data_IF_223878710448
#
_entry.id   IF_223878710448
#
_cell.length_a   1.000
_cell.length_b   1.000
_cell.length_c   1.000
_cell.angle_alpha   90.00
_cell.angle_beta   90.00
_cell.angle_gamma   90.00
#
_symmetry.space_group_name_H-M   'P 1'
#
loop_
_entity.id
_entity.type
_entity.pdbx_description
1 polymer ?
#
# COMPACT_ATOMS: atom_id res chain seq x y z
N UNK A 1 -8.97 -5.79 16.94
CA UNK A 1 -8.54 -5.58 15.82
C UNK A 1 -8.05 -4.19 15.29
N UNK A 2 -8.83 -3.17 14.85
CA UNK A 2 -8.47 -1.97 13.74
C UNK A 2 -6.97 -1.45 14.53
N UNK A 3 -7.49 -1.21 15.62
CA UNK A 3 -6.14 -0.71 16.72
C UNK A 3 -4.97 -1.76 16.70
N UNK A 4 -5.21 -2.81 16.51
CA UNK A 4 -4.16 -3.93 16.56
C UNK A 4 -3.50 -3.55 15.36
N UNK A 5 -3.95 -3.52 14.14
CA UNK A 5 -3.81 -3.82 13.00
C UNK A 5 -2.77 -1.87 12.51
N UNK A 6 -3.48 -1.14 13.25
CA UNK A 6 -2.44 -0.04 13.05
C UNK A 6 -1.36 -0.04 13.54
N UNK A 7 -1.18 -0.16 14.83
CA UNK A 7 -0.12 -0.51 15.70
C UNK A 7 0.93 -1.40 14.85
N UNK A 8 0.40 -2.32 13.95
CA UNK A 8 1.53 -2.52 13.07
C UNK A 8 2.27 -2.27 12.25
N UNK A 9 1.71 -1.01 11.36
CA UNK A 9 2.00 -0.40 10.10
C UNK A 9 3.18 0.45 10.81
N UNK A 10 4.46 0.64 10.30
CA UNK A 10 5.09 1.60 10.91
C UNK A 10 4.48 2.67 10.20
N UNK A 11 5.29 4.07 10.58
CA UNK A 11 4.82 5.58 10.20
C UNK A 11 6.01 5.71 9.39
N UNK A 12 6.01 6.77 8.13
CA UNK A 12 6.71 7.07 7.81
C UNK A 12 8.05 7.24 7.90
N UNK A 13 9.42 6.68 7.11
CA UNK A 13 10.46 6.78 7.20
C UNK A 13 11.00 7.10 6.41
N UNK A 14 11.93 8.32 6.54
CA UNK A 14 12.40 9.07 5.70
C UNK A 14 14.26 8.32 5.28
N UNK A 15 14.62 9.00 3.91
CA UNK A 15 15.68 8.69 3.62
C UNK A 15 17.01 8.92 4.34
N UNK A 16 18.32 7.95 5.11
CA UNK A 16 19.49 8.41 5.70
C UNK A 16 19.82 9.33 5.27
N UNK A 17 20.42 10.12 6.52
CA UNK A 17 20.64 11.63 6.27
C UNK A 17 19.79 12.89 5.89
N UNK A 18 18.63 12.83 5.57
CA UNK A 18 17.55 13.75 5.35
C UNK A 18 17.08 14.36 6.62
N UNK A 19 17.21 15.38 7.37
CA UNK A 19 16.20 15.61 8.52
C UNK A 19 15.06 16.73 8.33
N UNK A 20 14.05 16.47 9.52
CA UNK A 20 13.15 16.89 9.49
C UNK A 20 13.14 18.52 8.97
N UNK A 21 12.29 19.01 7.82
CA UNK A 21 12.59 20.11 7.07
C UNK A 21 13.37 20.53 6.18
N UNK A 22 14.43 19.82 5.45
CA UNK A 22 15.17 19.21 4.90
C UNK A 22 14.88 18.54 3.59
N UNK A 23 13.13 18.05 3.46
CA UNK A 23 12.55 16.98 2.47
C UNK A 23 12.13 18.11 1.35
N UNK A 24 12.74 17.71 0.47
CA UNK A 24 12.21 18.30 -1.02
C UNK A 24 11.71 16.91 -2.06
N UNK A 25 10.51 17.88 -2.60
CA UNK A 25 9.21 16.51 -3.38
C UNK A 25 8.54 17.64 -4.30
N UNK A 26 8.70 17.24 -5.72
CA UNK A 26 7.47 17.65 -6.31
C UNK A 26 6.08 17.40 -6.32
N UNK A 27 5.52 18.68 -6.42
CA UNK A 27 3.72 18.12 -6.11
C UNK A 27 3.06 16.87 -7.15
N UNK A 28 3.52 17.12 -8.38
CA UNK A 28 3.33 15.99 -8.79
C UNK A 28 3.53 14.52 -8.49
N UNK A 29 4.57 14.53 -7.53
CA UNK A 29 5.11 13.37 -7.18
C UNK A 29 3.91 12.80 -5.72
N UNK A 30 3.18 13.56 -5.25
CA UNK A 30 2.86 13.49 -4.14
C UNK A 30 0.83 13.52 -4.29
N UNK A 31 0.80 14.37 -5.44
CA UNK A 31 -0.73 14.83 -5.64
C UNK A 31 -1.65 12.95 -5.79
N UNK A 32 -1.24 12.26 -6.13
CA UNK A 32 -2.05 10.86 -5.73
C UNK A 32 -2.20 10.20 -4.52
N UNK A 33 -1.45 10.15 -3.63
CA UNK A 33 -1.35 10.16 -2.45
C UNK A 33 -2.00 10.98 -1.30
N UNK A 34 -2.14 11.87 -1.88
CA UNK A 34 -2.73 13.58 -1.41
C UNK A 34 -4.59 12.25 -1.08
N UNK A 35 -4.90 12.07 -1.71
CA UNK A 35 -6.45 11.55 -1.95
C UNK A 35 -6.53 10.65 -0.65
N UNK A 36 -5.14 9.75 0.01
CA UNK A 36 -5.27 8.45 0.66
C UNK A 36 -5.59 9.83 2.41
N UNK A 37 -5.01 10.88 2.57
CA UNK A 37 -4.87 11.21 3.85
C UNK A 37 -6.63 12.20 3.82
N UNK A 38 -7.32 11.79 3.10
CA UNK A 38 -8.64 12.36 3.72
C UNK A 38 -9.30 11.43 4.27
N UNK A 39 -8.63 10.51 4.76
CA UNK A 39 -9.55 9.50 5.67
C UNK A 39 -9.51 9.85 6.87
N UNK A 40 -10.64 9.87 7.19
CA UNK A 40 -11.43 10.09 8.83
C UNK A 40 -11.14 9.06 9.53
N UNK A 41 -10.57 7.86 9.01
CA UNK A 41 -10.55 6.67 10.24
C UNK A 41 -11.96 5.86 10.91
N UNK A 42 -12.69 6.05 10.32
CA UNK A 42 -14.11 6.04 10.52
C UNK A 42 -14.11 3.93 10.17
N UNK A 43 -13.42 3.19 9.32
CA UNK A 43 -13.50 1.91 9.72
C UNK A 43 -14.74 1.58 8.59
N UNK A 44 -15.67 2.08 8.04
CA UNK A 44 -16.37 1.33 7.49
C UNK A 44 -16.21 0.51 6.03
N UNK A 45 -15.09 0.87 5.66
CA UNK A 45 -14.34 0.21 4.47
C UNK A 45 -13.87 -1.30 5.17
N UNK A 46 -13.69 -1.21 6.20
CA UNK A 46 -13.43 -2.23 7.44
C UNK A 46 -14.56 -3.50 7.57
N UNK A 47 -15.38 -2.39 7.62
CA UNK A 47 -16.82 -3.53 8.34
C UNK A 47 -17.41 -4.08 7.06
N UNK A 48 -17.67 -3.56 6.04
CA UNK A 48 -18.14 -4.04 4.82
C UNK A 48 -17.52 -4.50 4.07
N UNK A 49 -16.01 -4.97 4.23
CA UNK A 49 -15.41 -5.76 3.74
C UNK A 49 -15.75 -7.06 3.97
N UNK A 50 -16.33 -7.97 3.00
CA UNK A 50 -16.98 -8.94 3.21
C UNK A 50 -15.63 -10.28 3.30
N UNK A 51 -14.16 -10.17 3.12
CA UNK A 51 -13.16 -10.79 3.19
C UNK A 51 -13.16 -11.03 4.82
N UNK A 52 -13.23 -10.12 5.69
CA UNK A 52 -13.38 -9.98 7.17
C UNK A 52 -14.29 -9.97 7.77
N UNK A 53 -15.82 -9.63 7.46
CA UNK A 53 -17.15 -9.88 7.79
C UNK A 53 -17.16 -11.29 7.92
N UNK A 54 -17.74 -11.92 6.60
CA UNK A 54 -17.60 -13.37 6.48
C UNK A 54 -17.00 -14.46 6.96
N UNK A 55 -15.75 -13.80 7.03
CA UNK A 55 -14.60 -14.82 7.43
C UNK A 55 -13.29 -13.96 8.17
N UNK A 56 -13.96 -14.21 9.93
CA UNK A 56 -13.79 -13.30 10.37
C UNK A 56 -11.98 -13.61 11.04
N UNK A 57 -11.64 -15.30 10.61
CA UNK A 57 -10.50 -15.72 11.10
C UNK A 57 -8.91 -15.03 10.19
N UNK A 58 -9.87 -14.44 9.25
CA UNK A 58 -9.04 -13.52 8.41
C UNK A 58 -8.51 -12.48 9.22
N UNK A 59 -9.35 -12.05 10.14
CA UNK A 59 -8.62 -10.70 10.72
C UNK A 59 -7.28 -10.61 11.67
N UNK A 60 -6.79 -12.03 11.97
CA UNK A 60 -5.30 -12.35 11.95
C UNK A 60 -4.09 -11.89 10.81
N UNK A 61 -4.87 -12.41 9.71
CA UNK A 61 -3.76 -12.52 8.63
C UNK A 61 -3.83 -11.43 7.63
N UNK A 62 -5.08 -10.60 7.61
CA UNK A 62 -5.36 -9.38 6.64
C UNK A 62 -5.88 -8.33 7.28
N UNK A 63 -5.05 -7.30 7.40
CA UNK A 63 -5.27 -5.76 7.99
C UNK A 63 -6.81 -5.49 7.31
N UNK A 64 -7.17 -5.51 6.24
CA UNK A 64 -8.43 -5.16 5.78
C UNK A 64 -7.80 -3.67 4.65
N UNK A 65 -9.01 -3.09 4.23
CA UNK A 65 -8.67 -2.30 2.73
C UNK A 65 -8.25 -0.29 3.73
N UNK A 66 -8.57 -0.41 4.67
CA UNK A 66 -8.56 0.92 5.31
C UNK A 66 -6.90 0.72 5.68
N UNK A 67 -6.52 0.17 5.80
CA UNK A 67 -4.52 -0.18 6.68
C UNK A 67 -3.68 -0.41 5.34
N UNK A 68 -4.57 -1.51 4.12
CA UNK A 68 -3.54 -1.42 3.43
C UNK A 68 -3.73 -0.15 2.47
N UNK A 69 -4.77 0.72 2.82
CA UNK A 69 -4.53 2.20 1.99
C UNK A 69 -3.53 2.87 2.61
N UNK A 70 -3.82 2.86 3.65
CA UNK A 70 -2.22 3.44 4.49
C UNK A 70 -1.44 2.83 4.06
N UNK A 71 -0.93 1.76 3.94
CA UNK A 71 0.46 1.24 3.36
C UNK A 71 0.77 1.82 1.90
N UNK A 72 -0.24 1.69 1.01
CA UNK A 72 -0.01 2.40 -0.34
C UNK A 72 0.26 3.79 -0.08
N UNK A 73 -0.90 4.83 0.66
CA UNK A 73 -0.01 6.15 0.85
C UNK A 73 1.19 6.25 1.20
N UNK A 74 2.09 5.31 1.84
CA UNK A 74 3.21 5.46 2.11
C UNK A 74 4.51 4.57 1.64
N UNK A 75 3.87 3.83 0.70
CA UNK A 75 4.50 3.33 -0.84
C UNK A 75 4.50 4.56 -1.56
N UNK A 76 3.77 5.39 -1.63
CA UNK A 76 3.62 6.64 -3.02
C UNK A 76 4.42 7.54 -2.34
N UNK A 77 4.75 7.27 -1.29
CA UNK A 77 5.54 8.64 -0.89
C UNK A 77 6.83 8.50 -1.39
N UNK A 78 7.58 9.97 -2.02
CA UNK A 78 8.17 9.92 -2.83
C UNK A 78 9.79 9.26 -1.77
N UNK A 79 9.51 10.23 -0.44
CA UNK A 79 10.88 10.13 0.34
C UNK A 79 10.98 8.77 1.52
N UNK A 80 9.38 7.88 1.55
CA UNK A 80 9.34 6.96 2.52
C UNK A 80 10.59 5.45 1.85
N UNK A 81 11.55 5.46 2.71
CA UNK A 81 12.05 4.28 2.11
C UNK A 81 11.86 3.15 2.46
N UNK A 82 10.96 2.36 2.82
CA UNK A 82 10.59 1.23 3.57
C UNK A 82 10.12 0.38 1.80
N UNK A 83 10.23 -1.17 2.46
CA UNK A 83 9.72 -1.59 1.08
C UNK A 83 8.13 -1.79 1.46
N UNK A 84 7.03 -1.40 0.91
CA UNK A 84 5.50 -1.20 1.84
C UNK A 84 5.10 -2.27 0.81
N UNK A 85 5.77 -2.47 -0.49
CA UNK A 85 5.15 -3.73 -1.22
C UNK A 85 4.89 -5.08 -0.15
N UNK A 86 6.24 -5.29 -0.39
CA UNK A 86 6.57 -6.98 1.03
C UNK A 86 5.86 -6.79 2.33
N UNK A 87 5.66 -5.25 2.86
CA UNK A 87 5.01 -5.38 3.40
C UNK A 87 3.69 -5.75 3.70
N UNK A 88 2.83 -5.13 2.81
CA UNK A 88 1.68 -5.87 2.00
C UNK A 88 1.03 -6.71 2.21
N UNK A 89 1.83 -7.29 1.27
CA UNK A 89 1.54 -8.65 0.68
C UNK A 89 2.16 -9.70 1.89
N UNK A 90 3.13 -9.82 2.74
CA UNK A 90 3.76 -10.88 3.61
C UNK A 90 2.98 -10.64 5.03
N UNK A 91 2.94 -9.13 5.62
CA UNK A 91 2.23 -9.04 6.61
C UNK A 91 1.00 -8.66 7.00
N UNK A 92 0.31 -7.80 6.18
CA UNK A 92 -1.32 -6.94 5.60
C UNK A 92 -2.05 -8.10 5.16
N UNK A 93 -1.78 -8.77 4.15
CA UNK A 93 -2.08 -9.71 3.68
C UNK A 93 -3.19 -9.25 2.08
N UNK A 94 -2.30 -8.59 1.30
CA UNK A 94 -3.06 -7.63 0.09
C UNK A 94 -3.17 -8.96 -0.95
N UNK A 95 -2.61 -10.07 -0.38
CA UNK A 95 -3.56 -11.42 -1.17
C UNK A 95 -4.93 -11.60 -0.95
N UNK A 96 -5.32 -11.26 0.37
CA UNK A 96 -6.93 -11.86 0.70
C UNK A 96 -7.77 -10.76 -0.27
N UNK A 97 -7.23 -9.49 -0.45
CA UNK A 97 -8.52 -8.35 -1.28
C UNK A 97 -8.53 -9.18 -2.57
N UNK A 98 -9.87 -9.08 -3.09
CA UNK A 98 -10.89 -10.06 -3.83
C UNK A 98 -11.17 -8.99 -4.88
N UNK A 99 -11.21 -7.60 -4.65
CA UNK A 99 -11.33 -5.83 -5.59
C UNK A 99 -12.53 -5.68 -6.13
N UNK A 100 -13.65 -6.59 -5.19
CA UNK A 100 -14.88 -6.21 -5.35
C UNK A 100 -15.62 -4.87 -5.45
N UNK A 101 -14.69 -3.80 -4.28
CA UNK A 101 -14.97 -2.62 -4.37
C UNK A 101 -16.30 -2.20 -3.53
N UNK A 102 -16.35 -3.14 -2.34
CA UNK A 102 -17.22 -2.64 -1.45
C UNK A 102 -16.57 -1.59 -0.59
N UNK A 103 -15.17 -1.69 -0.34
CA UNK A 103 -14.62 -0.58 0.75
C UNK A 103 -14.83 0.98 0.25
N UNK A 104 -14.83 1.19 -1.47
CA UNK A 104 -15.04 2.34 -2.07
C UNK A 104 -16.33 2.61 -2.17
N UNK A 105 -17.27 1.81 -2.40
CA UNK A 105 -18.72 2.14 -2.53
C UNK A 105 -18.97 3.29 -0.69
N UNK A 106 -19.00 2.46 0.47
CA UNK A 106 -19.41 3.17 1.19
C UNK A 106 -17.93 4.00 2.09
N UNK A 107 -17.41 4.42 1.25
CA UNK A 107 -16.15 6.07 1.60
C UNK A 107 -16.59 6.89 1.75
N UNK A 108 -17.12 7.77 3.28
CA UNK A 108 -17.90 9.05 3.39
C UNK A 108 -16.81 10.27 2.62
N UNK A 109 -15.42 9.49 2.53
CA UNK A 109 -14.12 10.60 1.82
C UNK A 109 -13.99 10.81 0.46
N UNK A 110 -15.24 9.79 -0.20
CA UNK A 110 -14.95 9.71 -1.37
C UNK A 110 -14.16 8.71 -1.99
N UNK A 111 -13.13 8.59 -1.14
CA UNK A 111 -11.69 7.74 -1.95
C UNK A 111 -11.60 6.95 -2.70
N UNK A 112 -11.01 6.54 -3.48
CA UNK A 112 -11.21 5.72 -4.48
C UNK A 112 -9.93 4.49 -3.95
N UNK A 113 -10.22 3.44 -3.18
CA UNK A 113 -9.31 2.68 -2.35
C UNK A 113 -8.99 1.37 -3.10
N UNK A 114 -9.90 0.79 -3.54
CA UNK A 114 -9.74 -0.07 -4.50
C UNK A 114 -8.68 0.43 -6.30
N UNK A 115 -9.19 1.17 -6.56
CA UNK A 115 -8.52 1.59 -7.57
C UNK A 115 -7.33 2.21 -7.84
N UNK A 116 -7.49 3.35 -6.81
CA UNK A 116 -5.71 4.33 -6.47
C UNK A 116 -5.13 3.57 -5.40
N UNK A 117 -4.87 2.99 -5.16
CA UNK A 117 -4.49 1.81 -3.72
C UNK A 117 -3.99 0.58 -3.73
N UNK A 118 -5.41 -0.28 -3.72
CA UNK A 118 -5.30 -1.56 -4.00
C UNK A 118 -4.92 -2.38 -4.96
N UNK A 119 -5.72 -1.85 -6.27
CA UNK A 119 -5.10 -2.53 -7.67
C UNK A 119 -3.42 -2.19 -7.81
N UNK A 120 -2.80 -0.84 -7.62
CA UNK A 120 -1.43 -0.77 -7.56
C UNK A 120 -1.09 -0.93 -6.84
N UNK A 121 -0.93 -1.22 -5.87
CA UNK A 121 0.03 -2.31 -4.48
C UNK A 121 -0.23 -3.93 -5.25
N UNK A 122 -1.46 -4.44 -5.57
CA UNK A 122 -1.12 -5.42 -5.72
C UNK A 122 -0.18 -5.79 -7.38
N UNK A 123 -0.55 -5.04 -8.40
CA UNK A 123 0.27 -4.89 -9.88
C UNK A 123 2.14 -4.77 -8.84
N UNK A 124 2.27 -4.23 -8.60
CA UNK A 124 3.67 -3.43 -8.17
C UNK A 124 3.82 -5.07 -7.29
N UNK A 125 3.37 -5.51 -6.55
CA UNK A 125 3.67 -7.12 -5.36
C UNK A 125 3.36 -8.09 -6.96
N UNK A 126 3.00 -8.45 -7.83
CA UNK A 126 3.05 -8.92 -8.93
C UNK A 126 4.40 -8.73 -9.37
N UNK A 127 4.29 -7.81 -10.11
CA UNK A 127 5.62 -7.22 -11.19
C UNK A 127 7.19 -8.18 -10.07
N UNK A 128 6.94 -7.54 -8.95
CA UNK A 128 8.61 -8.01 -8.34
C UNK A 128 8.68 -9.60 -7.99
N UNK A 129 7.41 -10.02 -7.59
CA UNK A 129 6.86 -11.81 -7.37
C UNK A 129 7.02 -12.70 -8.57
N UNK A 130 6.53 -12.64 -9.42
CA UNK A 130 5.71 -13.41 -10.23
C UNK A 130 6.45 -13.00 -11.27
N UNK A 131 7.01 -11.78 -12.06
CA UNK A 131 8.09 -12.12 -13.05
C UNK A 131 9.21 -12.71 -13.19
N UNK A 132 9.47 -14.13 -14.12
CA UNK A 132 9.88 -14.73 -14.10
C UNK A 132 11.72 -14.12 -14.35
N UNK A 133 11.57 -13.26 -15.07
CA UNK A 133 12.80 -12.68 -15.29
C UNK A 133 13.58 -11.96 -13.98
N UNK A 134 12.76 -10.91 -13.33
CA UNK A 134 13.25 -10.05 -12.55
C UNK A 134 13.19 -11.27 -10.62
N UNK A 135 12.93 -12.24 -11.03
CA UNK A 135 12.71 -13.39 -9.85
C UNK A 135 14.02 -14.12 -10.17
N UNK A 136 14.08 -14.56 -11.16
CA UNK A 136 15.64 -15.43 -12.16
C UNK A 136 16.76 -15.08 -11.82
N UNK A 137 16.40 -13.43 -12.06
CA UNK A 137 18.10 -12.39 -11.84
C UNK A 137 17.85 -12.26 -10.79
N UNK A 138 17.28 -12.34 -9.64
CA UNK A 138 17.35 -11.98 -8.27
C UNK A 138 18.43 -12.91 -7.53
N UNK A 139 17.64 -13.81 -8.17
CA UNK A 139 18.30 -15.67 -7.41
C UNK A 139 19.54 -16.14 -8.24
N UNK A 140 20.00 -15.54 -9.28
CA UNK A 140 21.49 -15.60 -9.54
C UNK A 140 22.48 -14.79 -9.55
N UNK A 141 21.88 -13.52 -9.07
CA UNK A 141 22.67 -12.70 -8.96
C UNK A 141 22.93 -11.44 -9.69
N UNK A 142 22.23 -11.47 -10.89
CA UNK A 142 22.36 -10.77 -11.47
C UNK A 142 21.39 -9.40 -11.66
N UNK A 143 20.76 -9.13 -10.68
CA UNK A 143 19.33 -7.90 -10.00
C UNK A 143 20.08 -7.47 -8.60
N UNK A 144 21.26 -7.10 -8.46
CA UNK A 144 21.97 -6.22 -7.36
C UNK A 144 21.77 -5.02 -7.29
N UNK A 145 20.26 -4.28 -6.74
CA UNK A 145 19.54 -3.21 -6.71
C UNK A 145 18.96 -2.31 -7.62
N UNK A 146 17.26 -2.85 -7.81
CA UNK A 146 16.19 -1.83 -7.60
C UNK A 146 16.09 -1.26 -6.43
N UNK A 147 16.34 -0.80 -6.35
CA UNK A 147 16.50 0.63 -5.31
C UNK A 147 15.57 1.83 -5.99
N UNK A 148 14.37 1.33 -5.99
CA UNK A 148 13.13 2.81 -5.64
C UNK A 148 13.38 3.47 -7.05
N UNK A 149 12.85 3.19 -7.99
CA UNK A 149 12.44 4.00 -9.18
C UNK A 149 10.79 3.76 -8.29
N UNK A 150 10.45 4.98 -8.22
CA UNK A 150 8.98 4.92 -8.46
C UNK A 150 7.73 4.63 -9.79
N UNK A 151 7.87 3.78 -10.27
CA UNK A 151 7.31 3.53 -11.57
C UNK A 151 6.71 5.05 -11.86
N UNK A 152 6.91 5.90 -12.85
CA UNK A 152 6.35 6.79 -13.39
C UNK A 152 5.20 6.17 -13.61
N UNK A 153 4.00 6.63 -12.65
CA UNK A 153 2.35 6.05 -13.75
C UNK A 153 2.29 7.04 -14.48
N UNK A 154 2.17 7.35 -15.47
CA UNK A 154 2.68 7.58 -16.75
C UNK A 154 0.86 7.12 -17.47
N UNK A 155 0.18 7.22 -16.71
CA UNK A 155 -1.53 6.84 -17.71
C UNK A 155 -2.01 8.11 -17.77
N UNK A 156 -2.89 9.05 -18.54
CA UNK A 156 -3.23 9.63 -18.27
C UNK A 156 -4.94 10.04 -17.60
#
# INVERSE_FOLDING_TARGET
YNYEKAREIPSFAPPEGVAPGDYRMAQVDVERSQEFRKCIECFLCNNVCHVVRDHEENKQNFAGPRFLMRVAELDMHPLDAVDRQRQAQEEHGLGYCNITKCCTEVCPEHIKITDNALIPMKERVADRKFDPLVWLGSKIGLAKGSGKAPAPTTKP
#
